data_IF_954083121296
#
_entry.id   IF_954083121296
#
_cell.length_a   1.000
_cell.length_b   1.000
_cell.length_c   1.000
_cell.angle_alpha   90.00
_cell.angle_beta   90.00
_cell.angle_gamma   90.00
#
_symmetry.space_group_name_H-M   'P 1'
#
loop_
_entity.id
_entity.type
_entity.pdbx_description
1 polymer ?
#
# COMPACT_ATOMS: atom_id res chain seq x y z
N UNK A 1 2.34 3.52 11.94
CA UNK A 1 2.10 4.55 12.33
C UNK A 1 1.87 5.70 11.22
N UNK A 2 0.77 5.86 10.77
CA UNK A 2 0.83 6.56 9.83
C UNK A 2 1.02 8.42 9.93
N UNK A 3 2.09 8.87 8.57
CA UNK A 3 2.85 10.37 9.16
C UNK A 3 1.83 11.02 8.02
N UNK A 4 2.01 10.85 6.63
CA UNK A 4 1.49 11.26 6.23
C UNK A 4 0.57 10.70 4.63
N UNK A 5 -0.49 11.12 4.36
CA UNK A 5 -1.33 10.70 2.98
C UNK A 5 -1.64 11.42 1.91
N UNK A 6 -1.88 10.84 0.76
CA UNK A 6 -2.40 11.19 -0.48
C UNK A 6 -3.40 10.42 -0.56
N UNK A 7 -5.13 10.68 -1.02
CA UNK A 7 -6.06 9.84 -1.16
C UNK A 7 -6.53 10.46 -2.58
N UNK A 8 -6.37 9.02 -3.20
CA UNK A 8 -7.34 8.78 -4.95
C UNK A 8 -6.41 9.72 -5.52
N UNK A 9 -5.14 10.25 -6.12
CA UNK A 9 -4.93 11.19 -6.93
C UNK A 9 -4.80 10.64 -7.99
N UNK A 10 -4.83 11.54 -9.32
CA UNK A 10 -5.05 11.10 -10.81
C UNK A 10 -3.45 11.69 -11.44
N UNK A 11 -2.64 10.47 -11.71
CA UNK A 11 -1.56 10.62 -12.13
C UNK A 11 -1.72 10.72 -13.99
N UNK A 12 -0.85 10.74 -14.28
CA UNK A 12 -1.04 10.72 -16.15
C UNK A 12 0.41 10.72 -16.73
N UNK A 13 0.68 10.18 -17.90
CA UNK A 13 1.84 9.99 -18.49
C UNK A 13 3.09 11.56 -18.28
N UNK A 14 2.04 12.55 -18.40
CA UNK A 14 2.75 14.32 -18.59
C UNK A 14 3.44 14.54 -16.99
N UNK A 15 2.75 14.36 -15.76
CA UNK A 15 3.03 14.59 -14.14
C UNK A 15 3.40 13.56 -13.18
N UNK A 16 3.18 12.27 -13.78
CA UNK A 16 3.29 11.32 -12.51
C UNK A 16 4.78 10.90 -11.47
N UNK A 17 5.62 11.53 -12.51
CA UNK A 17 7.39 11.37 -11.61
C UNK A 17 6.80 12.42 -10.64
N UNK A 18 6.47 13.65 -11.05
CA UNK A 18 6.90 14.84 -10.16
C UNK A 18 5.94 14.49 -9.05
N UNK A 19 4.58 14.12 -9.64
CA UNK A 19 3.66 13.74 -8.56
C UNK A 19 4.29 12.69 -7.35
N UNK A 20 4.51 11.98 -7.85
CA UNK A 20 4.69 10.65 -6.92
C UNK A 20 6.52 11.33 -6.23
N UNK A 21 6.98 11.96 -6.64
CA UNK A 21 8.83 12.51 -5.56
C UNK A 21 8.10 13.93 -4.47
N UNK A 22 6.68 13.88 -5.22
CA UNK A 22 5.93 15.28 -4.21
C UNK A 22 5.08 14.46 -3.22
N UNK A 23 4.92 13.24 -3.12
CA UNK A 23 4.17 12.20 -2.49
C UNK A 23 5.19 11.66 -1.67
N UNK A 24 6.72 12.07 -1.70
CA UNK A 24 7.77 10.74 -1.10
C UNK A 24 8.00 9.63 -2.10
N UNK A 25 7.63 9.31 -3.04
CA UNK A 25 8.12 8.33 -4.26
C UNK A 25 8.81 8.36 -4.93
N UNK A 26 9.94 8.82 -4.57
CA UNK A 26 11.21 8.94 -5.80
C UNK A 26 11.65 7.30 -6.48
N UNK A 27 11.86 6.37 -5.62
CA UNK A 27 12.56 5.20 -5.89
C UNK A 27 12.33 3.79 -5.14
N UNK A 28 10.79 3.95 -5.73
CA UNK A 28 10.29 2.21 -5.06
C UNK A 28 9.82 1.54 -6.27
N UNK A 29 10.31 0.08 -6.14
CA UNK A 29 9.59 -0.97 -7.07
C UNK A 29 8.17 -0.52 -7.34
N UNK A 30 7.51 0.09 -6.72
CA UNK A 30 6.25 1.10 -6.97
C UNK A 30 6.13 1.40 -8.24
N UNK A 31 7.45 2.50 -8.44
CA UNK A 31 6.95 3.30 -9.74
C UNK A 31 7.10 2.56 -11.30
N UNK A 32 7.38 1.36 -11.19
CA UNK A 32 7.56 0.56 -12.09
C UNK A 32 6.33 -0.10 -12.96
N UNK A 33 5.46 -0.35 -11.93
CA UNK A 33 3.71 -0.70 -12.41
C UNK A 33 3.13 0.35 -12.08
N UNK A 34 3.19 1.29 -11.69
CA UNK A 34 2.75 2.73 -11.92
C UNK A 34 2.75 3.44 -13.31
N UNK A 35 4.04 3.11 -13.71
CA UNK A 35 4.64 3.35 -15.23
C UNK A 35 3.37 2.50 -16.14
N UNK A 36 3.52 1.34 -15.98
CA UNK A 36 3.27 0.34 -16.91
C UNK A 36 1.56 0.30 -16.83
N UNK A 37 1.14 0.98 -16.09
CA UNK A 37 -0.88 1.18 -15.78
C UNK A 37 -0.65 2.79 -16.75
N UNK A 38 0.28 3.23 -16.69
CA UNK A 38 0.18 4.56 -16.95
C UNK A 38 0.05 4.51 -18.59
N UNK A 39 1.40 3.82 -18.83
CA UNK A 39 1.48 3.29 -20.38
C UNK A 39 0.23 2.66 -21.01
N UNK A 40 -0.28 1.57 -19.98
CA UNK A 40 -1.47 0.71 -20.73
C UNK A 40 -2.97 1.44 -20.45
N UNK A 41 -2.91 2.52 -20.03
CA UNK A 41 -4.68 2.88 -19.94
C UNK A 41 -4.42 4.37 -20.06
N UNK A 42 -3.25 5.30 -20.11
CA UNK A 42 -2.90 6.63 -19.77
C UNK A 42 -2.91 7.44 -19.08
N UNK A 43 -3.16 7.05 -17.96
CA UNK A 43 -3.88 7.53 -16.54
C UNK A 43 -3.49 6.39 -15.22
N UNK A 44 -3.52 6.81 -14.40
CA UNK A 44 -3.78 5.82 -12.97
C UNK A 44 -4.46 6.76 -11.60
N UNK A 45 -5.14 6.15 -10.96
CA UNK A 45 -5.52 6.60 -9.73
C UNK A 45 -4.59 6.08 -8.47
N UNK A 46 -4.38 6.78 -7.84
CA UNK A 46 -3.29 6.36 -6.94
C UNK A 46 -3.66 7.23 -5.77
N UNK A 47 -3.47 5.54 -4.46
CA UNK A 47 -3.40 6.33 -3.36
C UNK A 47 -2.33 5.92 -2.28
N UNK A 48 -1.16 7.47 -1.94
CA UNK A 48 0.02 7.28 -1.16
C UNK A 48 -0.05 7.12 0.44
N UNK A 49 0.27 6.38 0.90
CA UNK A 49 0.43 6.44 2.86
C UNK A 49 1.85 6.22 2.49
N UNK A 50 2.47 7.21 3.71
CA UNK A 50 3.71 7.39 4.51
C UNK A 50 3.64 6.64 5.88
N UNK A 51 4.06 5.95 6.34
CA UNK A 51 4.36 5.67 7.71
C UNK A 51 5.32 4.76 8.28
N UNK A 52 5.66 5.22 9.90
CA UNK A 52 6.81 4.58 10.59
C UNK A 52 6.66 3.44 10.80
N UNK A 53 7.42 2.51 11.16
CA UNK A 53 7.57 1.38 11.77
C UNK A 53 7.61 1.16 13.11
N UNK A 54 7.48 0.09 13.93
CA UNK A 54 7.88 0.62 15.42
C UNK A 54 9.20 0.52 15.45
N UNK A 55 9.89 -0.14 14.57
CA UNK A 55 11.92 -0.24 14.52
C UNK A 55 12.27 1.33 14.21
N UNK A 56 10.93 2.79 13.78
CA UNK A 56 12.00 3.31 13.41
C UNK A 56 12.17 3.83 11.96
N UNK A 57 12.18 3.27 11.22
CA UNK A 57 11.77 3.07 9.88
C UNK A 57 10.70 3.65 9.01
N UNK A 58 11.30 4.11 7.99
CA UNK A 58 9.68 4.67 7.08
C UNK A 58 9.64 3.57 6.32
N UNK A 59 8.04 3.21 5.99
CA UNK A 59 7.72 2.44 5.05
C UNK A 59 6.59 3.63 4.07
N UNK A 60 6.22 3.00 3.21
CA UNK A 60 5.16 3.54 1.97
C UNK A 60 4.46 2.10 1.65
N UNK A 61 3.25 2.68 1.33
CA UNK A 61 2.08 1.87 0.61
C UNK A 61 1.72 3.08 -0.43
N UNK A 62 1.27 2.15 -1.60
CA UNK A 62 1.12 3.05 -2.43
C UNK A 62 0.01 2.08 -3.33
N UNK A 63 -1.25 2.52 -3.59
CA UNK A 63 -2.44 1.67 -4.02
C UNK A 63 -2.70 2.82 -5.34
N UNK A 64 -2.79 1.44 -6.54
CA UNK A 64 -3.59 2.19 -7.66
C UNK A 64 -4.99 1.03 -7.33
N UNK A 65 -6.11 2.32 -7.66
CA UNK A 65 -7.42 2.17 -8.05
C UNK A 65 -7.63 1.77 -8.64
N UNK A 66 -7.38 1.67 -9.97
CA UNK A 66 -7.83 1.13 -10.96
C UNK A 66 -7.39 -0.26 -11.48
N UNK A 67 -7.03 -0.57 -10.63
CA UNK A 67 -6.04 -2.24 -11.28
C UNK A 67 -6.85 -3.06 -9.77
N UNK A 68 -7.17 -2.23 -8.82
CA UNK A 68 -7.23 -3.19 -7.44
C UNK A 68 -6.00 -3.65 -6.78
N UNK A 69 -4.85 -3.01 -7.10
CA UNK A 69 -3.06 -3.57 -6.91
C UNK A 69 -2.50 -2.15 -5.57
N UNK A 70 -1.60 -2.65 -5.28
CA UNK A 70 -0.70 -2.23 -4.06
C UNK A 70 0.43 -2.83 -4.17
N UNK A 71 1.20 -2.12 -3.30
CA UNK A 71 2.58 -2.04 -3.40
C UNK A 71 3.21 -1.79 -1.90
N UNK A 72 4.04 -2.17 -0.86
CA UNK A 72 3.71 -1.82 0.95
C UNK A 72 5.63 -2.09 0.35
N UNK A 73 6.35 -1.43 1.04
CA UNK A 73 7.54 -1.09 1.09
C UNK A 73 8.22 -0.60 2.41
N UNK A 74 8.82 -1.62 2.65
CA UNK A 74 9.49 -1.13 4.36
C UNK A 74 11.10 -0.96 3.85
N UNK A 75 11.51 0.04 3.58
CA UNK A 75 13.03 0.25 3.09
C UNK A 75 13.48 -0.30 2.00
N UNK A 76 14.90 -1.34 2.02
CA UNK A 76 14.72 -2.28 1.24
C UNK A 76 14.13 -3.33 0.73
N UNK A 77 12.93 -3.39 1.44
CA UNK A 77 11.79 -4.85 1.04
C UNK A 77 10.75 -4.19 0.73
N UNK A 78 10.46 -4.34 -0.98
CA UNK A 78 9.19 -3.86 -1.34
C UNK A 78 8.35 -5.36 -1.98
N UNK A 79 7.02 -5.34 -1.35
CA UNK A 79 6.16 -6.42 -1.67
C UNK A 79 4.73 -6.16 -2.14
N UNK A 80 4.25 -6.64 -3.37
CA UNK A 80 2.79 -6.47 -4.38
C UNK A 80 2.05 -7.28 -4.02
N UNK A 81 0.97 -6.76 -3.96
CA UNK A 81 -0.44 -7.60 -3.45
C UNK A 81 -1.92 -6.91 -4.31
N UNK A 82 -2.84 -7.19 -3.88
CA UNK A 82 -3.94 -6.96 -4.30
C UNK A 82 -4.61 -6.24 -3.57
N UNK A 83 -5.01 -5.25 -3.21
CA UNK A 83 -5.95 -4.02 -2.57
C UNK A 83 -7.05 -4.54 -2.80
N UNK A 84 -7.58 -4.58 -1.22
CA UNK A 84 -9.23 -4.51 -1.25
C UNK A 84 -9.80 -3.17 -0.78
N UNK A 85 -10.34 -2.98 -0.97
CA UNK A 85 -11.36 -1.35 -1.15
C UNK A 85 -12.11 -0.76 0.22
N UNK A 86 -13.08 -2.34 0.01
CA UNK A 86 -13.89 -2.67 1.27
C UNK A 86 -13.46 -2.51 2.51
N UNK A 87 -11.99 -3.24 2.48
CA UNK A 87 -11.23 -3.72 3.95
C UNK A 87 -10.16 -2.63 4.39
N UNK A 88 -9.72 -1.83 2.93
CA UNK A 88 -8.58 -1.07 3.19
C UNK A 88 -6.97 -2.14 3.47
N UNK A 89 -7.04 -3.10 3.17
CA UNK A 89 -6.14 -4.38 3.40
C UNK A 89 -5.36 -4.56 1.75
N UNK A 90 -3.90 -4.22 1.88
CA UNK A 90 -2.98 -4.42 0.69
C UNK A 90 -2.59 -6.78 1.56
N UNK A 91 -3.76 -7.41 0.23
CA UNK A 91 -2.90 -9.04 0.49
C UNK A 91 -1.62 -9.42 -0.38
N UNK A 92 -0.85 -9.75 0.05
CA UNK A 92 0.67 -9.90 -0.98
C UNK A 92 0.99 -11.09 -1.37
N UNK A 93 0.89 -10.94 -2.55
CA UNK A 93 1.15 -11.87 -3.60
C UNK A 93 2.58 -13.42 -3.72
N UNK A 94 1.89 -13.88 -3.14
CA UNK A 94 2.83 -15.05 -2.57
C UNK A 94 2.58 -16.00 -1.30
N UNK A 95 2.49 -15.13 -0.39
CA UNK A 95 3.08 -15.28 0.83
C UNK A 95 1.62 -15.34 1.27
N UNK A 96 0.45 -14.36 1.09
CA UNK A 96 -0.92 -14.38 1.62
C UNK A 96 -0.89 -12.94 2.85
N UNK A 97 0.39 -12.86 3.24
CA UNK A 97 0.24 -11.67 4.52
C UNK A 97 -0.69 -10.39 4.02
N UNK A 98 -1.04 -9.95 5.40
CA UNK A 98 -2.43 -8.66 5.01
C UNK A 98 -1.19 -7.64 5.82
N UNK A 99 -1.78 -6.52 5.18
CA UNK A 99 -1.42 -5.00 5.64
C UNK A 99 -2.46 -3.83 5.56
N UNK A 100 -2.75 -3.10 6.45
CA UNK A 100 -2.94 -2.18 6.45
C UNK A 100 -2.40 -0.50 5.57
N UNK A 101 -3.15 0.62 5.95
CA UNK A 101 -2.76 1.59 4.89
C UNK A 101 -2.18 2.30 6.07
N UNK A 102 -1.77 1.70 7.69
CA UNK A 102 -0.87 1.93 8.52
C UNK A 102 0.76 1.17 8.64
N UNK A 103 0.52 0.21 7.81
CA UNK A 103 2.04 -0.69 7.38
C UNK A 103 1.52 -1.62 8.25
N UNK A 104 0.51 -2.05 9.32
CA UNK A 104 0.39 -2.79 10.23
C UNK A 104 -0.37 -4.01 9.67
N UNK A 105 0.35 -5.19 9.93
CA UNK A 105 -0.05 -6.63 9.73
C UNK A 105 -1.42 -7.15 10.07
N UNK A 106 -2.50 -7.41 9.34
CA UNK A 106 -3.96 -7.68 9.13
C UNK A 106 -4.04 -9.47 9.86
N UNK A 107 -4.05 -9.68 11.39
CA UNK A 107 -4.30 -10.89 11.31
C UNK A 107 -5.90 -11.37 11.34
N UNK A 108 -5.91 -12.22 10.39
CA UNK A 108 -7.48 -12.77 10.67
C UNK A 108 -7.75 -13.74 11.34
N UNK A 109 -7.86 -13.15 12.84
CA UNK A 109 -8.24 -13.74 13.63
C UNK A 109 -8.25 -12.78 15.18
N UNK A 110 -9.49 -12.26 15.44
CA UNK A 110 -10.34 -12.11 16.69
C UNK A 110 -11.54 -12.51 16.25
N UNK A 111 -12.10 -13.34 15.56
CA UNK A 111 -13.59 -13.58 15.30
C UNK A 111 -13.62 -15.33 16.92
N UNK A 112 -13.29 -14.56 17.69
CA UNK A 112 -13.71 -15.24 18.97
C UNK A 112 -12.60 -15.55 20.36
N UNK A 113 -12.20 -14.50 20.77
CA UNK A 113 -11.77 -14.82 22.27
C UNK A 113 -13.16 -15.36 23.64
N UNK A 114 -13.60 -16.45 22.75
CA UNK A 114 -14.70 -16.90 23.50
C UNK A 114 -13.88 -17.49 24.78
N UNK A 115 -14.12 -16.70 26.16
CA UNK A 115 -13.59 -17.05 27.74
C UNK A 115 -14.10 -18.20 27.32
N UNK A 116 -13.96 -19.81 28.13
CA UNK A 116 -14.19 -20.58 29.06
C UNK A 116 -12.91 -20.45 30.09
N UNK A 117 -12.36 -20.52 31.02
CA UNK A 117 -13.42 -20.33 32.18
C UNK A 117 -13.17 -21.64 32.54
N UNK A 118 -11.73 -21.85 33.51
CA UNK A 118 -11.40 -23.17 34.46
C UNK A 118 -12.91 -23.27 34.94
N UNK A 119 -13.73 -23.89 35.42
CA UNK A 119 -14.47 -24.32 36.50
C UNK A 119 -14.63 -25.89 36.29
#
# INVERSE_FOLDING_TARGET
MLLKYWEKHRLTQINWQQELASMGVSESPAIEVIEKILVEKGEAVVSVYLFTRLSGEQGSLVVCHDVGRGVISFGANTHWGNWDETYEVLTVDGTGEKFNFDGKPVDEGDDGACSLGNI
#
